data_IF_644930684843
#
_entry.id   IF_644930684843
#
_cell.length_a   1.000
_cell.length_b   1.000
_cell.length_c   1.000
_cell.angle_alpha   90.00
_cell.angle_beta   90.00
_cell.angle_gamma   90.00
#
_symmetry.space_group_name_H-M   'P 1'
#
loop_
_entity.id
_entity.type
_entity.pdbx_description
1 polymer ?
#
# COMPACT_ATOMS: atom_id res chain seq x y z
N UNK A 1 2.80 16.74 -27.54
CA UNK A 1 3.61 16.86 -28.91
C UNK A 1 4.75 17.36 -28.05
N UNK A 2 5.80 17.06 -27.98
CA UNK A 2 7.02 16.68 -26.77
C UNK A 2 7.64 18.44 -27.06
N UNK A 3 7.64 19.13 -26.02
CA UNK A 3 8.12 20.11 -25.65
C UNK A 3 9.41 20.12 -25.13
N UNK A 4 10.42 19.84 -26.22
CA UNK A 4 11.77 19.75 -26.19
C UNK A 4 12.58 21.36 -24.70
N UNK A 5 12.23 22.30 -24.90
CA UNK A 5 12.51 23.34 -24.21
C UNK A 5 12.15 23.24 -22.56
N UNK A 6 11.27 22.94 -22.59
CA UNK A 6 10.57 22.62 -20.96
C UNK A 6 11.12 21.07 -20.30
N UNK A 7 11.44 20.17 -21.50
CA UNK A 7 12.31 18.77 -21.23
C UNK A 7 13.82 19.46 -20.27
N UNK A 8 14.54 20.17 -21.72
CA UNK A 8 15.85 21.00 -21.11
C UNK A 8 15.50 21.79 -19.88
N UNK A 9 14.64 22.65 -19.39
CA UNK A 9 14.82 23.28 -18.61
C UNK A 9 14.71 22.67 -17.08
N UNK A 10 13.40 21.71 -17.08
CA UNK A 10 13.24 20.64 -16.18
C UNK A 10 14.87 19.86 -15.76
N UNK A 11 15.11 19.32 -16.88
CA UNK A 11 16.98 18.65 -16.53
C UNK A 11 17.68 19.43 -15.92
N UNK A 12 17.72 20.69 -16.54
CA UNK A 12 19.27 21.47 -15.81
C UNK A 12 18.30 21.82 -14.72
N UNK A 13 17.31 22.02 -14.19
CA UNK A 13 16.93 22.57 -12.76
C UNK A 13 16.96 21.17 -12.02
N UNK A 14 16.83 19.79 -12.10
CA UNK A 14 16.72 18.90 -11.76
C UNK A 14 18.46 18.27 -11.56
N UNK A 15 19.26 18.74 -12.14
CA UNK A 15 20.42 18.54 -12.29
C UNK A 15 21.20 19.47 -10.86
N UNK A 16 20.95 20.73 -11.37
CA UNK A 16 21.31 21.80 -10.34
C UNK A 16 20.96 21.47 -8.95
N UNK A 17 20.00 20.67 -8.85
CA UNK A 17 18.86 20.49 -7.20
C UNK A 17 19.75 19.57 -6.39
N UNK A 18 20.09 18.50 -7.84
CA UNK A 18 21.26 16.85 -7.23
C UNK A 18 22.69 17.34 -6.83
N UNK A 19 22.88 18.42 -7.46
CA UNK A 19 24.41 18.68 -7.15
C UNK A 19 24.14 19.99 -5.58
N UNK A 20 23.02 20.71 -5.44
CA UNK A 20 22.66 21.13 -4.25
C UNK A 20 22.70 20.75 -2.91
N UNK A 21 22.36 19.28 -2.95
CA UNK A 21 21.84 18.54 -2.25
C UNK A 21 23.37 17.73 -1.40
N UNK A 22 24.19 17.99 -2.56
CA UNK A 22 25.70 17.33 -1.41
C UNK A 22 26.00 18.77 -0.42
N UNK A 23 25.30 19.76 -0.08
CA UNK A 23 25.55 21.15 0.19
C UNK A 23 24.89 21.53 1.40
N UNK A 24 23.65 21.49 1.59
CA UNK A 24 22.94 21.73 2.38
C UNK A 24 22.06 20.61 3.47
N UNK A 25 22.37 20.90 4.47
CA UNK A 25 21.80 19.93 5.67
C UNK A 25 20.81 19.67 6.15
N UNK A 26 19.85 20.29 6.32
CA UNK A 26 18.58 20.89 6.35
C UNK A 26 17.31 20.44 5.82
N UNK A 27 17.48 20.90 4.74
CA UNK A 27 16.49 20.93 4.26
C UNK A 27 16.53 19.55 2.87
N UNK A 28 17.05 18.34 3.29
CA UNK A 28 17.13 17.32 2.47
C UNK A 28 16.13 16.87 1.66
N UNK A 29 14.86 16.36 2.88
CA UNK A 29 13.43 15.61 2.72
C UNK A 29 12.67 16.39 1.40
N UNK A 30 12.83 17.67 1.32
CA UNK A 30 12.13 18.49 0.43
C UNK A 30 12.83 18.71 -0.99
N UNK A 31 14.30 18.60 -0.87
CA UNK A 31 15.10 18.81 -2.03
C UNK A 31 14.80 17.36 -2.69
N UNK A 32 14.94 16.10 -1.84
CA UNK A 32 14.78 15.10 -2.47
C UNK A 32 13.01 14.76 -3.24
N UNK A 33 12.22 15.06 -2.28
CA UNK A 33 10.92 15.17 -2.76
C UNK A 33 10.43 15.81 -4.64
N UNK A 34 11.51 16.90 -4.56
CA UNK A 34 10.99 18.03 -5.88
C UNK A 34 12.54 16.96 -7.03
N UNK A 35 13.50 16.41 -6.76
CA UNK A 35 14.13 15.46 -7.28
C UNK A 35 13.71 14.61 -8.31
N UNK A 36 12.78 13.66 -7.02
CA UNK A 36 12.22 12.78 -7.51
C UNK A 36 10.43 12.79 -8.46
N UNK A 37 10.14 14.20 -8.00
CA UNK A 37 9.22 14.41 -8.51
C UNK A 37 9.39 15.21 -9.81
N UNK A 38 10.49 15.46 -10.21
CA UNK A 38 10.74 15.97 -11.65
C UNK A 38 11.47 14.83 -12.44
N UNK A 39 12.22 14.10 -12.08
CA UNK A 39 13.39 12.68 -12.26
C UNK A 39 11.99 11.94 -12.93
N UNK A 40 10.77 11.90 -12.41
CA UNK A 40 9.57 10.99 -12.56
C UNK A 40 8.71 11.70 -13.65
N UNK A 41 8.90 13.14 -13.96
CA UNK A 41 8.11 14.10 -14.68
C UNK A 41 9.00 14.14 -16.25
N UNK A 42 10.58 14.20 -15.99
CA UNK A 42 11.46 13.50 -17.22
C UNK A 42 11.24 12.30 -17.66
N UNK A 43 11.04 11.21 -16.81
CA UNK A 43 10.56 9.80 -17.75
C UNK A 43 9.22 9.87 -18.21
N UNK A 44 8.39 10.64 -17.57
CA UNK A 44 6.81 10.70 -18.66
C UNK A 44 7.03 11.57 -20.00
N UNK A 45 8.15 12.79 -19.82
CA UNK A 45 8.09 13.39 -21.09
C UNK A 45 8.82 12.42 -22.16
N UNK A 46 9.96 11.74 -21.49
CA UNK A 46 10.93 11.21 -22.24
C UNK A 46 10.12 9.76 -23.03
N UNK A 47 9.08 9.30 -22.74
CA UNK A 47 8.31 8.39 -23.32
C UNK A 47 7.17 9.12 -24.52
N UNK A 48 7.04 10.10 -24.62
CA UNK A 48 6.73 11.17 -25.59
C UNK A 48 7.75 11.04 -26.85
N UNK A 49 8.69 10.62 -26.60
CA UNK A 49 9.76 11.12 -28.06
C UNK A 49 9.59 9.67 -28.74
N UNK A 50 9.23 9.89 -30.33
CA UNK A 50 8.69 8.96 -31.01
C UNK A 50 10.03 8.38 -31.73
N UNK A 51 11.00 8.81 -31.55
CA UNK A 51 12.44 8.00 -32.05
C UNK A 51 12.76 6.92 -30.53
N UNK A 52 12.43 5.52 -31.31
CA UNK A 52 12.80 4.67 -29.94
C UNK A 52 13.64 4.54 -29.50
N UNK A 53 15.24 4.73 -30.30
CA UNK A 53 16.29 4.91 -29.90
C UNK A 53 17.00 6.11 -29.31
N UNK A 54 16.53 7.18 -29.61
CA UNK A 54 16.88 8.23 -28.82
C UNK A 54 16.02 8.02 -27.37
N UNK A 55 14.58 7.80 -27.30
CA UNK A 55 13.73 7.20 -25.99
C UNK A 55 14.46 6.72 -25.35
N UNK A 56 15.26 5.10 -25.79
CA UNK A 56 15.85 4.30 -24.71
C UNK A 56 17.31 5.47 -24.37
N UNK A 57 17.86 5.79 -25.09
CA UNK A 57 19.18 6.82 -24.66
C UNK A 57 18.60 7.79 -23.63
N UNK A 58 17.81 8.48 -23.83
CA UNK A 58 17.64 9.48 -22.97
C UNK A 58 17.08 9.17 -21.55
N UNK A 59 16.38 8.04 -21.24
CA UNK A 59 15.68 7.05 -20.14
C UNK A 59 16.74 6.95 -19.86
N UNK A 60 17.55 6.12 -20.16
CA UNK A 60 19.36 5.42 -19.59
C UNK A 60 19.72 7.06 -19.12
N UNK A 61 19.99 8.16 -19.44
CA UNK A 61 20.23 9.36 -19.39
C UNK A 61 19.59 9.96 -17.65
N UNK A 62 18.57 9.84 -17.72
CA UNK A 62 17.65 10.07 -16.81
C UNK A 62 17.93 8.93 -15.75
N UNK A 63 18.24 7.82 -15.47
CA UNK A 63 18.29 6.89 -14.66
C UNK A 63 19.93 6.99 -13.88
N UNK A 64 20.33 7.27 -14.60
CA UNK A 64 22.18 7.86 -14.56
C UNK A 64 22.10 8.93 -13.60
N UNK A 65 21.68 9.86 -13.72
CA UNK A 65 21.25 11.03 -12.92
C UNK A 65 20.79 10.79 -11.60
N UNK A 66 20.35 9.86 -11.38
CA UNK A 66 19.87 9.23 -10.15
C UNK A 66 20.57 8.53 -9.43
N UNK A 67 22.01 7.57 -9.89
CA UNK A 67 22.51 6.30 -9.30
C UNK A 67 23.34 6.94 -9.18
N UNK A 68 24.42 7.69 -9.93
CA UNK A 68 26.13 8.14 -9.55
C UNK A 68 26.45 10.16 -10.03
N UNK A 69 26.24 11.05 -8.96
CA UNK A 69 26.39 11.90 -9.89
C UNK A 69 28.03 12.00 -9.32
N UNK A 70 28.87 11.12 -9.64
CA UNK A 70 30.03 11.67 -9.64
C UNK A 70 31.04 11.11 -11.49
N UNK A 71 30.02 11.53 -12.38
CA UNK A 71 30.80 10.84 -13.65
C UNK A 71 30.32 11.88 -14.89
N UNK A 72 29.07 12.79 -14.20
CA UNK A 72 28.86 13.20 -14.80
C UNK A 72 28.89 14.69 -15.21
N UNK A 73 29.86 14.60 -15.99
CA UNK A 73 31.14 15.49 -16.99
C UNK A 73 30.59 17.13 -16.80
N UNK A 74 31.07 17.62 -15.72
CA UNK A 74 30.59 19.17 -15.50
C UNK A 74 31.57 20.07 -16.20
N UNK A 75 31.44 19.75 -17.41
CA UNK A 75 32.41 20.63 -18.02
C UNK A 75 31.59 21.77 -18.96
N UNK A 76 30.05 21.19 -19.56
CA UNK A 76 29.52 22.74 -20.51
C UNK A 76 28.47 23.41 -19.62
N UNK A 77 28.09 23.04 -18.41
CA UNK A 77 27.19 23.59 -17.64
C UNK A 77 27.33 24.89 -16.79
N UNK A 78 28.57 25.19 -16.80
CA UNK A 78 28.93 25.94 -15.80
C UNK A 78 29.40 27.48 -16.46
N UNK A 79 29.02 27.45 -18.12
CA UNK A 79 29.59 28.64 -18.42
C UNK A 79 28.03 29.90 -19.17
N UNK A 80 26.94 29.13 -19.19
CA UNK A 80 25.51 29.18 -20.38
C UNK A 80 24.81 30.07 -18.75
N UNK A 81 25.66 31.05 -18.13
CA UNK A 81 24.13 32.17 -17.51
C UNK A 81 23.95 33.27 -18.04
N UNK A 82 22.85 33.69 -18.82
CA UNK A 82 22.26 34.55 -18.32
C UNK A 82 20.82 34.58 -17.77
N UNK A 83 20.78 35.23 -16.62
CA UNK A 83 19.59 36.16 -16.57
C UNK A 83 17.95 35.55 -16.89
N UNK A 84 17.68 34.96 -16.10
CA UNK A 84 16.34 34.57 -16.59
C UNK A 84 15.55 34.76 -15.04
N UNK A 85 15.71 36.33 -15.38
CA UNK A 85 14.16 37.04 -14.71
C UNK A 85 13.31 37.27 -15.94
N UNK A 86 12.06 36.45 -15.49
CA UNK A 86 10.50 37.28 -15.94
C UNK A 86 9.81 35.42 -15.92
N UNK A 87 9.54 35.07 -14.73
CA UNK A 87 8.27 34.01 -14.55
C UNK A 87 7.46 34.60 -14.32
N UNK A 88 5.91 34.80 -15.43
CA UNK A 88 4.74 35.61 -14.94
C UNK A 88 4.12 35.17 -13.74
N UNK A 89 3.55 36.04 -13.01
CA UNK A 89 2.95 36.05 -11.95
C UNK A 89 1.80 34.64 -11.52
N UNK A 90 1.77 34.54 -12.97
CA UNK A 90 0.57 33.37 -13.09
C UNK A 90 0.89 32.10 -13.38
N UNK A 91 2.34 31.42 -13.79
CA UNK A 91 3.41 30.57 -13.61
C UNK A 91 3.79 30.25 -12.11
N UNK A 92 4.05 31.50 -11.24
CA UNK A 92 4.21 30.98 -10.04
C UNK A 92 3.25 30.57 -8.91
N UNK A 93 2.07 31.47 -9.20
CA UNK A 93 0.43 30.40 -8.99
C UNK A 93 0.14 29.27 -9.33
N UNK A 94 0.48 28.48 -10.45
CA UNK A 94 -0.35 27.65 -10.74
C UNK A 94 1.22 26.61 -10.15
N UNK A 95 2.03 26.72 -10.06
CA UNK A 95 3.47 25.97 -9.35
C UNK A 95 2.83 26.40 -7.58
N UNK A 96 2.45 27.00 -7.46
CA UNK A 96 2.35 26.92 -5.45
C UNK A 96 0.83 26.01 -5.66
N UNK A 97 -0.13 26.64 -6.44
CA UNK A 97 -1.47 25.21 -6.38
C UNK A 97 -0.91 24.08 -6.67
N UNK A 98 -0.49 23.51 -7.57
CA UNK A 98 0.16 22.36 -7.72
C UNK A 98 1.15 21.33 -6.75
N UNK A 99 1.77 22.24 -5.91
CA UNK A 99 2.86 21.82 -4.99
C UNK A 99 2.25 21.91 -3.73
N UNK A 100 0.68 22.81 -3.42
CA UNK A 100 -0.01 22.55 -2.45
C UNK A 100 -1.36 20.92 -2.52
N UNK A 101 -1.39 20.69 -3.65
CA UNK A 101 -2.49 20.04 -3.86
C UNK A 101 -1.54 18.96 -4.05
N UNK A 102 -0.35 18.66 -4.84
CA UNK A 102 0.38 17.68 -4.20
C UNK A 102 0.73 17.17 -2.53
N UNK A 103 1.50 17.84 -1.86
CA UNK A 103 1.42 17.96 -0.59
C UNK A 103 0.15 17.22 -0.04
N UNK A 104 -1.11 18.13 -0.38
CA UNK A 104 -2.18 17.65 0.41
C UNK A 104 -2.92 15.89 -0.27
N UNK A 105 -2.57 15.63 -1.32
CA UNK A 105 -2.73 14.44 -1.70
C UNK A 105 -1.79 13.00 -1.26
N UNK A 106 -0.44 13.75 -1.15
CA UNK A 106 0.10 12.64 -0.39
C UNK A 106 0.00 12.30 1.01
N UNK A 107 -0.57 13.51 1.75
CA UNK A 107 -1.13 13.39 3.26
C UNK A 107 -2.26 12.48 3.43
N UNK A 108 -3.21 12.15 2.07
CA UNK A 108 -4.01 12.15 1.95
C UNK A 108 -3.68 10.06 1.59
N UNK A 109 -2.38 9.73 1.27
CA UNK A 109 -2.05 8.54 0.23
C UNK A 109 -1.55 8.29 2.04
N UNK A 110 -0.77 8.70 2.50
CA UNK A 110 -0.35 8.39 3.42
C UNK A 110 -1.17 7.57 4.97
N UNK A 111 -2.62 8.91 4.74
CA UNK A 111 -3.71 8.21 5.81
C UNK A 111 -4.69 7.10 5.50
N UNK A 112 -4.51 6.95 3.91
CA UNK A 112 -5.36 5.81 3.09
C UNK A 112 -4.09 4.39 3.66
N UNK A 113 -3.04 4.57 3.42
CA UNK A 113 -1.93 3.44 4.28
C UNK A 113 -1.73 3.06 5.56
N UNK A 114 -2.40 4.11 6.09
CA UNK A 114 -2.37 3.95 7.56
C UNK A 114 -3.85 2.98 7.79
N UNK A 115 -4.50 3.77 7.42
CA UNK A 115 -6.12 2.90 7.42
C UNK A 115 -6.15 1.91 6.94
N UNK A 116 -5.12 1.64 6.12
CA UNK A 116 -5.50 0.03 5.22
C UNK A 116 -4.88 -1.23 6.35
N UNK A 117 -3.25 -0.25 6.64
CA UNK A 117 -2.75 -1.44 7.28
C UNK A 117 -3.65 -1.65 9.29
N UNK A 118 -4.09 -0.61 9.50
CA UNK A 118 -5.31 -1.13 10.34
C UNK A 118 -6.53 -1.67 10.11
N UNK A 119 -7.09 -1.35 8.55
CA UNK A 119 -7.81 -2.54 8.74
C UNK A 119 -7.66 -4.04 8.17
N UNK A 120 -5.96 -4.20 7.99
CA UNK A 120 -5.72 -5.46 7.40
C UNK A 120 -5.61 -6.09 9.35
N UNK A 121 -4.59 -5.57 10.11
CA UNK A 121 -4.61 -6.22 11.18
C UNK A 121 -6.23 -6.29 12.10
N UNK A 122 -7.37 -5.67 11.58
CA UNK A 122 -8.57 -6.05 12.21
C UNK A 122 -9.33 -7.35 11.55
N UNK A 123 -8.60 -7.51 10.30
CA UNK A 123 -8.92 -8.57 9.48
C UNK A 123 -8.42 -9.68 9.93
N UNK A 124 -7.09 -9.63 10.48
CA UNK A 124 -6.40 -10.59 11.07
C UNK A 124 -6.98 -11.08 12.28
N UNK A 125 -7.66 -10.06 13.34
CA UNK A 125 -7.76 -10.20 14.29
C UNK A 125 -9.89 -11.44 14.37
N UNK A 126 -10.43 -10.48 13.25
CA UNK A 126 -11.04 -11.06 13.18
C UNK A 126 -11.11 -12.58 12.39
N UNK A 127 -10.33 -12.59 11.55
CA UNK A 127 -10.35 -14.16 11.18
C UNK A 127 -9.30 -15.22 12.28
N UNK A 128 -8.80 -14.58 13.17
CA UNK A 128 -8.36 -15.57 14.12
C UNK A 128 -9.53 -16.18 15.09
N UNK A 129 -10.71 -14.88 15.61
CA UNK A 129 -11.60 -14.90 16.80
C UNK A 129 -12.96 -15.86 15.24
N UNK A 130 -13.00 -16.33 14.43
CA UNK A 130 -13.28 -16.87 13.25
C UNK A 130 -13.16 -17.85 13.38
N UNK A 131 -11.62 -18.60 13.35
CA UNK A 131 -11.24 -19.77 13.27
C UNK A 131 -11.01 -20.11 15.07
N UNK A 132 -11.24 -19.38 16.00
CA UNK A 132 -11.33 -19.91 17.09
C UNK A 132 -12.78 -20.28 17.32
N UNK A 133 -13.69 -19.49 16.60
CA UNK A 133 -15.44 -19.95 16.88
C UNK A 133 -15.81 -20.86 16.09
N UNK A 134 -15.01 -21.71 15.01
CA UNK A 134 -15.32 -22.55 14.24
C UNK A 134 -14.61 -23.34 15.13
N UNK A 135 -13.61 -23.53 15.55
CA UNK A 135 -12.93 -25.31 16.56
C UNK A 135 -13.77 -24.91 17.39
N UNK A 136 -14.01 -23.84 18.21
CA UNK A 136 -15.27 -24.40 19.75
C UNK A 136 -16.08 -25.00 19.06
N UNK A 137 -16.99 -24.20 17.78
CA UNK A 137 -18.76 -24.94 17.37
C UNK A 137 -18.43 -26.52 17.15
N UNK A 138 -17.05 -26.45 16.38
CA UNK A 138 -17.05 -28.10 15.75
C UNK A 138 -16.35 -28.45 17.37
N UNK A 139 -15.72 -28.49 18.37
CA UNK A 139 -15.84 -29.03 19.20
C UNK A 139 -17.15 -29.56 20.19
N UNK A 140 -17.66 -28.26 20.25
CA UNK A 140 -19.13 -28.62 21.08
C UNK A 140 -20.26 -29.28 19.94
N UNK A 141 -20.12 -29.25 18.96
CA UNK A 141 -20.63 -30.21 17.78
C UNK A 141 -20.47 -32.01 18.02
N UNK A 142 -18.98 -32.31 17.63
CA UNK A 142 -18.29 -33.07 18.29
C UNK A 142 -19.00 -33.96 19.88
N UNK A 143 -18.76 -33.12 21.01
CA UNK A 143 -19.35 -33.50 22.44
C UNK A 143 -20.74 -34.25 22.35
N UNK A 144 -21.27 -33.57 21.65
CA UNK A 144 -22.92 -33.38 21.22
C UNK A 144 -23.14 -34.64 20.71
N UNK A 145 -22.82 -34.69 19.55
CA UNK A 145 -22.50 -36.12 18.91
C UNK A 145 -22.20 -37.18 19.95
N UNK A 146 -20.77 -37.23 20.98
CA UNK A 146 -20.65 -38.34 21.62
C UNK A 146 -21.31 -38.13 23.09
N UNK A 147 -21.98 -37.41 23.50
CA UNK A 147 -22.86 -37.18 24.55
C UNK A 147 -24.29 -38.11 24.08
N UNK A 148 -25.04 -37.36 22.91
CA UNK A 148 -26.15 -37.70 22.41
C UNK A 148 -26.52 -39.30 22.25
N UNK A 149 -25.12 -39.59 21.50
CA UNK A 149 -25.40 -41.31 21.35
C UNK A 149 -25.52 -42.18 22.32
N UNK A 150 -24.87 -41.81 23.88
CA UNK A 150 -24.91 -42.53 25.03
C UNK A 150 -26.32 -42.73 25.94
N UNK A 151 -27.73 -42.25 25.22
CA UNK A 151 -28.59 -42.54 26.22
C UNK A 151 -29.11 -44.29 25.99
N UNK A 152 -29.26 -45.00 27.01
CA UNK A 152 -29.40 -46.58 27.19
C UNK A 152 -30.86 -46.49 26.47
N UNK A 153 -31.17 -46.54 25.63
CA UNK A 153 -32.35 -46.82 24.99
C UNK A 153 -32.89 -48.47 25.24
N UNK A 154 -31.99 -48.91 25.97
CA UNK A 154 -31.97 -50.29 25.90
C UNK A 154 -32.38 -50.54 27.20
N UNK A 155 -32.02 -49.80 28.04
CA UNK A 155 -32.18 -49.54 29.95
C UNK A 155 -33.79 -49.27 30.00
N UNK A 156 -34.19 -47.65 29.42
CA UNK A 156 -35.12 -47.01 29.69
C UNK A 156 -36.51 -48.02 29.25
N UNK A 157 -35.90 -48.89 28.09
CA UNK A 157 -37.52 -50.06 27.75
C UNK A 157 -37.38 -51.32 28.05
N UNK A 158 -36.29 -51.55 29.07
CA UNK A 158 -36.49 -52.61 30.65
C UNK A 158 -36.95 -52.21 31.70
N UNK A 159 -36.93 -50.94 31.78
CA UNK A 159 -36.86 -50.12 33.29
C UNK A 159 -38.38 -50.19 33.18
N UNK A 160 -39.21 -49.83 31.67
CA UNK A 160 -40.62 -49.62 31.87
C UNK A 160 -41.10 -51.12 31.76
N UNK A 161 -40.57 -52.12 31.27
CA UNK A 161 -41.10 -53.09 31.00
C UNK A 161 -40.91 -54.07 32.56
N UNK A 162 -39.98 -53.63 33.57
CA UNK A 162 -39.98 -54.44 34.27
C UNK A 162 -41.19 -53.43 35.65
N UNK A 163 -41.58 -52.53 34.99
CA UNK A 163 -42.33 -51.78 35.94
C UNK A 163 -44.22 -52.14 35.50
N UNK A 164 -43.85 -53.04 34.06
CA UNK A 164 -45.42 -52.90 33.75
C UNK A 164 -45.76 -54.55 34.35
N UNK A 165 -44.73 -55.21 34.40
CA UNK A 165 -44.52 -57.02 34.84
C UNK A 165 -44.58 -56.59 36.21
N UNK A 166 -43.88 -55.79 37.18
CA UNK A 166 -44.53 -55.58 38.67
C UNK A 166 -45.82 -55.20 38.71
N UNK A 167 -46.26 -53.93 38.12
CA UNK A 167 -47.72 -53.95 38.27
C UNK A 167 -48.85 -54.68 37.56
N UNK A 168 -48.38 -55.65 36.66
CA UNK A 168 -49.59 -56.88 36.28
C UNK A 168 -49.54 -57.45 37.50
N UNK A 169 -48.38 -58.56 37.92
CA UNK A 169 -48.51 -59.15 39.17
C UNK A 169 -49.00 -58.89 40.81
N UNK A 170 -48.99 -57.18 40.38
CA UNK A 170 -49.78 -56.53 41.76
C UNK A 170 -51.24 -56.69 41.46
N UNK A 171 -51.99 -56.57 39.96
CA UNK A 171 -53.12 -56.41 40.16
C UNK A 171 -53.56 -57.61 40.01
N UNK A 172 -52.90 -58.81 39.60
CA UNK A 172 -53.08 -60.07 39.35
C UNK A 172 -53.14 -61.18 40.73
N UNK A 173 -52.41 -60.65 41.53
CA UNK A 173 -52.06 -62.08 42.87
C UNK A 173 -52.35 -60.69 44.12
N UNK A 174 -52.56 -59.50 44.10
CA UNK A 174 -53.17 -58.68 45.54
C UNK A 174 -54.38 -58.67 45.50
#
# INVERSE_FOLDING_TARGET
MFDSEYFKNLLNETTALITNKAEEGNDGEEMEARIESNVTTLKYLAKEITDEELRKKTLKRIDMLCFEPEEFEMSEVRNRMPEIRKSSEFSDRIERDILKYTKRLHGKVKEFMESVDVDSKVLGEVTDKMSRNLMGTSETLRSLKSKGQNIPILGILTSVMVTFVAMYFVIRFL
#
